data_IF_738860063457
#
_entry.id   IF_738860063457
#
_cell.length_a   1.000
_cell.length_b   1.000
_cell.length_c   1.000
_cell.angle_alpha   90.00
_cell.angle_beta   90.00
_cell.angle_gamma   90.00
#
_symmetry.space_group_name_H-M   'P 1'
#
loop_
_entity.id
_entity.type
_entity.pdbx_description
1 polymer ?
#
# COMPACT_ATOMS: atom_id res chain seq x y z
N UNK A 1 -1.72 10.47 -1.57
CA UNK A 1 -2.57 9.19 -0.83
C UNK A 1 -1.35 8.27 -0.49
N UNK A 2 -0.56 8.12 -1.12
CA UNK A 2 0.46 6.85 -0.95
C UNK A 2 1.35 6.99 0.06
N UNK A 3 1.98 6.07 0.34
CA UNK A 3 3.50 5.89 0.97
C UNK A 3 3.99 5.07 0.60
N UNK A 4 5.45 4.63 0.28
CA UNK A 4 6.23 3.81 0.12
C UNK A 4 7.48 4.15 1.00
N UNK A 5 7.65 2.87 1.78
CA UNK A 5 8.74 2.74 2.77
C UNK A 5 10.05 2.80 1.87
N UNK A 6 11.08 3.39 2.81
CA UNK A 6 12.20 3.56 2.20
C UNK A 6 13.00 2.33 2.30
N UNK A 7 13.71 1.52 1.32
CA UNK A 7 14.78 0.48 1.45
C UNK A 7 15.53 0.69 1.99
N UNK A 8 16.01 -0.19 3.08
CA UNK A 8 17.18 -0.59 3.50
C UNK A 8 18.24 -1.17 2.79
N UNK A 9 19.06 -0.83 1.55
CA UNK A 9 19.80 -1.79 1.16
C UNK A 9 20.59 -2.33 1.45
N UNK A 10 21.17 -1.64 2.30
CA UNK A 10 22.90 -2.82 3.13
C UNK A 10 22.35 -3.90 4.26
N UNK A 11 20.90 -3.81 4.01
CA UNK A 11 19.98 -4.98 5.34
C UNK A 11 19.90 -6.22 4.00
N UNK A 12 19.39 -5.74 2.96
CA UNK A 12 18.96 -6.33 1.89
C UNK A 12 19.70 -8.15 1.30
N UNK A 13 19.26 -8.53 1.19
CA UNK A 13 20.16 -9.95 0.15
C UNK A 13 18.96 -10.53 -0.87
N UNK A 14 19.29 -11.24 -1.46
CA UNK A 14 18.76 -11.77 -2.69
C UNK A 14 17.81 -12.77 -2.13
N UNK A 15 17.13 -12.84 -0.97
CA UNK A 15 16.18 -13.59 -0.30
C UNK A 15 15.43 -12.52 0.72
N UNK A 16 15.61 -11.42 1.24
CA UNK A 16 15.65 -10.51 2.59
C UNK A 16 15.49 -9.13 1.73
N UNK A 17 14.26 -8.71 1.89
CA UNK A 17 13.95 -7.45 1.56
C UNK A 17 13.57 -6.58 2.75
N UNK A 18 14.50 -5.73 3.26
CA UNK A 18 14.04 -4.80 4.60
C UNK A 18 14.22 -3.70 4.61
N UNK A 19 13.02 -2.96 4.82
CA UNK A 19 12.36 -1.73 4.19
C UNK A 19 12.20 -0.81 5.96
N UNK A 20 12.12 0.46 5.76
CA UNK A 20 11.61 1.52 6.92
C UNK A 20 10.16 1.20 7.63
N UNK A 21 9.99 0.80 8.73
CA UNK A 21 8.79 0.10 9.46
C UNK A 21 7.42 1.29 9.39
N UNK A 22 6.79 1.09 9.23
CA UNK A 22 5.03 1.75 8.80
C UNK A 22 4.87 1.33 10.43
N UNK A 23 3.95 1.87 10.55
CA UNK A 23 2.95 1.86 11.64
C UNK A 23 1.41 2.45 10.81
N UNK A 24 0.84 0.90 10.83
CA UNK A 24 -0.33 1.09 9.84
C UNK A 24 -1.57 0.06 10.39
N UNK A 25 -2.68 0.09 10.09
CA UNK A 25 -3.55 -1.38 10.00
C UNK A 25 -3.52 -1.64 8.50
N UNK A 26 -4.00 -2.96 8.95
CA UNK A 26 -4.17 -3.87 7.55
C UNK A 26 -5.04 -3.36 7.21
N UNK A 27 -5.35 -3.54 5.66
CA UNK A 27 -6.11 -2.40 4.59
C UNK A 27 -7.35 -3.64 5.22
N UNK A 28 -7.28 -4.31 5.34
CA UNK A 28 -8.67 -5.62 5.41
C UNK A 28 -9.45 -5.08 6.59
N UNK A 29 -8.75 -4.66 7.46
CA UNK A 29 -9.65 -4.08 8.79
C UNK A 29 -10.28 -2.59 8.50
N UNK A 30 -10.51 -2.28 7.56
CA UNK A 30 -10.92 -0.84 7.02
C UNK A 30 -12.14 -1.37 6.61
N UNK A 31 -13.00 -2.36 6.60
CA UNK A 31 -14.66 -2.56 6.76
C UNK A 31 -15.26 -2.15 8.30
N UNK A 32 -14.30 -1.97 9.13
CA UNK A 32 -14.50 -1.25 10.80
C UNK A 32 -14.43 0.09 10.90
N UNK A 33 -14.03 0.70 9.51
CA UNK A 33 -13.75 1.59 9.63
C UNK A 33 -15.24 2.79 9.58
N UNK A 34 -15.55 4.37 9.01
CA UNK A 34 -16.43 5.15 8.94
C UNK A 34 -16.63 4.99 7.31
N UNK A 35 -17.47 5.35 6.66
CA UNK A 35 -18.30 5.16 5.59
C UNK A 35 -17.27 5.87 4.53
N UNK A 36 -16.77 7.16 5.55
CA UNK A 36 -15.86 8.37 4.49
C UNK A 36 -14.55 7.82 4.31
N UNK A 37 -13.98 6.86 5.52
CA UNK A 37 -12.53 6.64 5.23
C UNK A 37 -12.77 5.46 4.27
N UNK A 38 -13.61 4.42 4.46
CA UNK A 38 -13.65 3.27 3.64
C UNK A 38 -13.78 3.52 2.44
N UNK A 39 -14.27 4.93 1.54
CA UNK A 39 -14.59 5.09 0.30
C UNK A 39 -13.29 5.82 -0.04
N UNK A 40 -12.59 6.61 0.65
CA UNK A 40 -11.33 7.15 0.43
C UNK A 40 -10.34 6.26 0.14
N UNK A 41 -10.40 5.49 1.17
CA UNK A 41 -9.31 4.01 1.07
C UNK A 41 -9.74 4.05 -0.92
N UNK A 42 -11.15 3.32 -0.86
CA UNK A 42 -11.26 2.51 -2.16
C UNK A 42 -11.46 3.18 -3.17
N UNK A 43 -11.73 4.35 -3.49
CA UNK A 43 -11.56 4.93 -4.16
C UNK A 43 -9.55 5.74 -4.78
N UNK A 44 -8.78 5.71 -3.71
CA UNK A 44 -7.74 5.91 -3.79
C UNK A 44 -7.11 4.40 -4.39
N UNK A 45 -7.22 3.17 -4.04
CA UNK A 45 -6.51 2.01 -4.53
C UNK A 45 -6.98 2.02 -6.03
N UNK A 46 -8.44 2.16 -6.05
CA UNK A 46 -8.84 2.40 -7.83
C UNK A 46 -8.35 3.29 -8.40
N UNK A 47 -7.83 4.67 -8.28
CA UNK A 47 -7.33 5.54 -8.80
C UNK A 47 -5.65 4.96 -9.23
N UNK A 48 -4.75 4.10 -8.16
CA UNK A 48 -3.89 3.44 -8.26
C UNK A 48 -3.96 2.11 -9.65
N UNK A 49 -5.02 1.78 -9.51
CA UNK A 49 -5.13 0.78 -10.24
C UNK A 49 -5.68 0.82 -12.09
N UNK A 50 -6.09 2.21 -12.02
CA UNK A 50 -6.17 2.88 -13.53
C UNK A 50 -4.25 3.31 -14.03
N UNK A 51 -3.41 4.20 -12.80
CA UNK A 51 -2.37 4.22 -12.95
C UNK A 51 -1.77 3.47 -13.83
N UNK A 52 -1.98 2.23 -12.86
CA UNK A 52 -1.06 0.60 -13.03
C UNK A 52 -1.48 0.41 -14.75
N UNK A 53 -2.31 0.43 -15.13
CA UNK A 53 -2.71 0.02 -16.59
C UNK A 53 -2.58 0.88 -17.20
N UNK A 54 -2.82 2.48 -16.65
CA UNK A 54 -2.41 3.24 -18.33
C UNK A 54 -1.58 4.29 -18.19
N UNK A 55 -0.77 4.64 -17.37
CA UNK A 55 0.22 5.43 -16.93
C UNK A 55 1.45 4.87 -16.65
N UNK A 56 1.49 3.32 -15.72
CA UNK A 56 2.95 2.86 -15.77
C UNK A 56 2.65 1.67 -16.60
N UNK A 57 1.55 1.21 -17.12
CA UNK A 57 1.67 0.05 -18.16
C UNK A 57 2.50 -1.35 -17.32
N UNK A 58 2.45 -1.46 -15.90
CA UNK A 58 2.58 -2.57 -15.00
C UNK A 58 2.04 -2.82 -14.42
N UNK A 59 1.28 -3.68 -13.99
CA UNK A 59 0.14 -3.81 -13.16
C UNK A 59 0.77 -5.10 -12.11
N UNK A 60 0.65 -4.85 -10.77
CA UNK A 60 0.92 -5.96 -9.91
C UNK A 60 -0.41 -7.42 -10.30
N UNK A 61 -0.19 -8.21 -10.53
CA UNK A 61 -0.66 -9.39 -10.67
C UNK A 61 -1.35 -9.94 -9.69
N UNK A 62 -0.94 -9.78 -8.74
CA UNK A 62 -1.14 -10.39 -7.03
C UNK A 62 -1.25 -9.28 -5.80
N UNK A 63 -2.15 -8.49 -5.76
CA UNK A 63 -2.52 -7.28 -4.95
C UNK A 63 -2.98 -8.28 -3.68
N UNK A 64 -2.20 -8.54 -2.84
CA UNK A 64 -2.12 -9.19 -1.46
C UNK A 64 -2.47 -8.09 -0.64
N UNK A 65 -3.69 -8.17 0.05
CA UNK A 65 -4.23 -6.85 0.71
C UNK A 65 -3.36 -7.03 2.49
N UNK A 66 -2.52 -7.93 2.57
CA UNK A 66 -1.24 -7.87 3.25
C UNK A 66 -0.48 -6.56 3.93
N UNK A 67 -0.38 -6.24 1.97
CA UNK A 67 1.02 -5.61 1.45
C UNK A 67 0.19 -4.11 1.63
N UNK A 68 -0.79 -3.91 2.14
CA UNK A 68 -1.61 -2.65 2.13
C UNK A 68 -1.56 -2.29 3.15
N UNK A 69 -0.94 -1.28 3.78
CA UNK A 69 -1.31 -0.28 5.38
C UNK A 69 -2.63 1.04 5.36
N UNK A 70 -2.72 0.66 6.12
CA UNK A 70 -3.86 2.47 6.45
C UNK A 70 -3.10 2.66 7.10
N UNK A 71 -3.22 4.15 7.26
CA UNK A 71 -2.27 4.54 8.31
C UNK A 71 -3.66 5.99 8.39
N UNK A 72 -4.16 5.98 9.45
CA UNK A 72 -4.93 6.42 10.21
C UNK A 72 -4.57 8.35 10.57
N UNK A 73 -3.67 8.54 10.95
CA UNK A 73 -2.79 9.53 12.15
C UNK A 73 -2.04 10.77 10.07
N UNK A 74 -1.90 9.44 9.74
CA UNK A 74 -1.67 10.59 8.39
C UNK A 74 -2.64 10.58 6.89
N UNK A 75 -3.84 9.48 7.34
CA UNK A 75 -4.69 9.82 6.29
C UNK A 75 -4.46 9.24 4.81
N UNK A 76 -2.95 7.77 4.74
CA UNK A 76 -2.09 7.43 4.07
C UNK A 76 -2.44 5.77 3.64
N UNK A 77 -1.89 5.43 2.33
CA UNK A 77 -2.21 4.49 2.52
C UNK A 77 -0.86 3.70 2.50
N UNK A 78 0.39 3.49 2.57
CA UNK A 78 1.28 2.70 2.80
C UNK A 78 1.24 1.30 1.82
N UNK A 79 2.53 1.18 1.27
CA UNK A 79 2.50 0.13 -0.29
C UNK A 79 3.18 -0.29 0.30
N UNK A 80 3.55 -1.41 0.85
CA UNK A 80 5.15 -2.27 1.14
C UNK A 80 5.80 -3.72 0.18
N UNK A 81 4.66 -3.49 -0.88
CA UNK A 81 5.54 -5.04 -1.81
C UNK A 81 4.27 -4.92 -3.10
N UNK A 82 5.21 -4.69 -3.85
CA UNK A 82 4.49 -4.65 -5.53
C UNK A 82 4.77 -5.69 -6.18
N UNK A 83 5.33 -6.98 -5.90
CA UNK A 83 6.06 -8.24 -6.72
C UNK A 83 7.11 -8.17 -7.72
#
# INVERSE_FOLDING_TARGET
HFVVPKVHTENCSDSVLAMEFIDGSPIEKIEHYDQRTRDFVMHSLLELLFRELFEFKMVQTDPNFANYLYIENTRQIGLLDFG
#
